data_IF_822961276703
#
_entry.id   IF_822961276703
#
_cell.length_a   1.000
_cell.length_b   1.000
_cell.length_c   1.000
_cell.angle_alpha   90.00
_cell.angle_beta   90.00
_cell.angle_gamma   90.00
#
_symmetry.space_group_name_H-M   'P 1'
#
loop_
_entity.id
_entity.type
_entity.pdbx_description
1 polymer ?
#
# COMPACT_ATOMS: atom_id res chain seq x y z
N UNK A 1 -15.67 5.51 -10.48
CA UNK A 1 -14.46 5.91 -10.43
C UNK A 1 -14.17 7.26 -9.25
N UNK A 2 -15.84 8.06 -9.50
CA UNK A 2 -16.02 9.55 -8.65
C UNK A 2 -16.15 9.00 -7.83
N UNK A 3 -16.87 8.17 -7.06
CA UNK A 3 -16.71 8.11 -5.06
C UNK A 3 -15.70 7.60 -5.21
N UNK A 4 -14.78 6.79 -5.89
CA UNK A 4 -13.49 6.22 -5.16
C UNK A 4 -12.28 7.73 -5.21
N UNK A 5 -12.58 8.31 -6.01
CA UNK A 5 -11.57 9.27 -5.97
C UNK A 5 -11.96 10.53 -5.07
N UNK A 6 -13.34 10.36 -4.95
CA UNK A 6 -14.19 11.29 -4.19
C UNK A 6 -13.43 10.96 -2.37
N UNK A 7 -13.01 9.34 -1.99
CA UNK A 7 -12.60 9.44 -0.88
C UNK A 7 -11.18 9.35 -1.01
N UNK A 8 -10.57 9.43 -1.90
CA UNK A 8 -9.23 9.82 -2.39
C UNK A 8 -9.04 11.53 -1.79
N UNK A 9 -9.48 12.24 -2.10
CA UNK A 9 -9.74 13.32 -1.87
C UNK A 9 -10.41 14.31 -0.33
N UNK A 10 -10.92 13.36 0.32
CA UNK A 10 -11.45 13.81 1.42
C UNK A 10 -11.11 12.63 2.61
N UNK A 11 -10.43 11.88 2.36
CA UNK A 11 -9.96 10.73 3.49
C UNK A 11 -8.68 12.06 4.48
N UNK A 12 -8.75 12.26 5.69
CA UNK A 12 -8.16 13.12 6.38
C UNK A 12 -6.79 12.10 7.11
N UNK A 13 -5.04 12.65 6.56
CA UNK A 13 -4.13 12.49 7.38
C UNK A 13 -3.71 12.96 8.71
N UNK A 14 -3.57 12.36 9.38
CA UNK A 14 -3.06 12.80 10.88
C UNK A 14 -1.66 12.86 11.33
N UNK A 15 -1.16 11.99 10.42
CA UNK A 15 0.62 11.72 10.33
C UNK A 15 1.21 12.43 9.57
N UNK A 16 2.42 12.90 9.88
CA UNK A 16 3.05 13.68 8.80
C UNK A 16 4.15 12.42 8.65
N UNK A 17 4.28 12.44 6.41
CA UNK A 17 5.26 11.53 6.36
C UNK A 17 6.31 11.80 5.00
N UNK A 18 7.14 11.06 5.98
CA UNK A 18 8.17 11.30 5.35
C UNK A 18 8.72 10.90 3.65
N UNK A 19 7.98 10.18 3.34
CA UNK A 19 8.06 8.83 2.16
C UNK A 19 6.26 8.04 1.96
N UNK A 20 6.04 7.56 0.68
CA UNK A 20 5.17 6.78 0.33
C UNK A 20 5.50 5.54 -0.23
N UNK A 21 5.26 4.50 0.47
CA UNK A 21 5.80 2.88 -0.11
C UNK A 21 4.56 1.87 -0.77
N UNK A 22 4.76 1.99 -1.84
CA UNK A 22 3.86 1.11 -2.70
C UNK A 22 3.99 -0.68 -2.67
N UNK A 23 2.83 -0.69 -2.00
CA UNK A 23 3.44 -2.42 -2.33
C UNK A 23 2.61 -2.87 -4.18
N UNK A 24 3.72 -3.29 -5.06
CA UNK A 24 3.75 -3.35 -6.18
C UNK A 24 3.46 -4.82 -6.43
N UNK A 25 2.46 -4.75 -7.40
CA UNK A 25 2.09 -3.81 -8.16
C UNK A 25 0.69 -2.81 -7.71
N UNK A 26 -0.27 -3.69 -6.61
CA UNK A 26 -1.57 -3.19 -6.23
C UNK A 26 -1.48 -2.18 -5.74
N UNK A 27 -0.61 -1.44 -5.03
CA UNK A 27 -0.20 -0.14 -4.58
C UNK A 27 -0.12 0.86 -5.34
N UNK A 28 0.32 0.82 -6.88
CA UNK A 28 0.80 1.52 -7.29
C UNK A 28 0.08 2.64 -7.66
N UNK A 29 -1.01 2.51 -8.21
CA UNK A 29 -2.35 2.90 -8.49
C UNK A 29 -2.85 4.22 -7.48
N UNK A 30 -2.94 3.61 -6.27
CA UNK A 30 -3.55 4.25 -4.87
C UNK A 30 -2.13 5.41 -4.94
N UNK A 31 -1.29 4.94 -4.54
CA UNK A 31 -0.07 5.45 -3.94
C UNK A 31 0.17 6.46 -4.98
N UNK A 32 0.03 6.72 -6.04
CA UNK A 32 0.20 7.45 -7.46
C UNK A 32 -1.06 8.65 -7.23
N UNK A 33 -2.22 8.46 -6.73
CA UNK A 33 -3.46 9.09 -6.38
C UNK A 33 -3.02 10.12 -5.11
N UNK A 34 -2.76 9.36 -4.57
CA UNK A 34 -2.28 9.99 -3.11
C UNK A 34 -1.46 10.87 -2.94
N UNK A 35 -0.64 10.27 -3.88
CA UNK A 35 0.40 11.93 -3.83
C UNK A 35 0.63 12.80 -4.24
N UNK A 36 -1.09 12.92 -5.40
CA UNK A 36 -0.94 14.25 -5.81
C UNK A 36 -1.40 15.45 -4.27
N UNK A 37 -1.72 14.51 -3.40
CA UNK A 37 -2.13 15.49 -1.98
C UNK A 37 -1.00 15.66 -1.24
N UNK A 38 -0.06 14.49 -1.36
CA UNK A 38 0.97 14.77 -0.33
C UNK A 38 2.40 14.98 -0.83
N UNK A 39 2.48 15.15 -2.17
CA UNK A 39 3.99 15.50 -2.64
C UNK A 39 5.07 15.28 -2.30
N UNK A 40 5.26 13.81 -1.43
CA UNK A 40 6.30 12.97 -1.43
C UNK A 40 7.14 12.12 -2.38
N UNK A 41 8.27 11.77 -1.95
CA UNK A 41 9.39 10.77 -2.42
C UNK A 41 8.07 9.15 -2.51
N UNK A 42 7.90 8.23 -3.76
CA UNK A 42 7.44 7.17 -4.29
C UNK A 42 8.51 5.87 -4.07
N UNK A 43 8.02 5.17 -3.30
CA UNK A 43 9.23 3.60 -3.85
C UNK A 43 8.29 2.76 -3.69
N UNK A 44 8.92 1.92 -4.37
CA UNK A 44 8.28 0.50 -4.55
C UNK A 44 8.87 -0.61 -3.98
N UNK A 45 8.03 -1.34 -2.68
CA UNK A 45 8.64 -2.54 -2.28
C UNK A 45 7.50 -3.79 -2.98
N UNK A 46 8.41 -4.84 -3.61
CA UNK A 46 7.88 -5.75 -4.61
C UNK A 46 7.87 -7.34 -4.12
N UNK A 47 6.60 -6.95 -3.38
CA UNK A 47 5.90 -8.46 -2.65
C UNK A 47 5.40 -8.83 -3.24
N UNK A 48 4.96 -10.15 -3.91
CA UNK A 48 4.05 -10.96 -4.56
C UNK A 48 3.85 -12.27 -3.82
N UNK A 49 2.10 -12.90 -3.78
CA UNK A 49 1.87 -14.25 -3.37
C UNK A 49 1.32 -14.67 -5.07
N UNK A 50 0.97 -14.51 -5.40
CA UNK A 50 0.11 -14.94 -6.47
C UNK A 50 1.31 -14.73 -7.72
N UNK A 51 1.17 -15.60 -8.83
CA UNK A 51 1.49 -15.34 -10.32
C UNK A 51 1.10 -14.93 -10.76
N UNK A 52 1.41 -14.37 -12.61
CA UNK A 52 0.82 -13.46 -13.66
C UNK A 52 -0.27 -14.19 -13.63
N UNK A 53 -1.36 -14.90 -13.08
CA UNK A 53 -2.56 -15.63 -13.12
C UNK A 53 -3.08 -15.28 -11.84
N UNK A 54 -2.50 -14.99 -11.44
CA UNK A 54 -3.57 -14.38 -10.03
C UNK A 54 -3.59 -15.56 -9.20
N UNK A 55 -2.91 -16.69 -9.44
CA UNK A 55 -3.15 -18.11 -8.79
C UNK A 55 -2.23 -17.92 -7.64
N UNK A 56 -2.07 -18.11 -6.20
CA UNK A 56 -1.11 -18.48 -5.41
C UNK A 56 0.18 -19.45 -5.94
N UNK A 57 1.24 -18.32 -5.95
CA UNK A 57 2.38 -19.32 -6.46
C UNK A 57 3.52 -19.91 -5.20
N UNK A 58 3.02 -18.96 -4.12
CA UNK A 58 4.08 -19.00 -2.61
C UNK A 58 2.98 -19.56 -1.42
N UNK A 59 3.73 -20.59 -0.85
CA UNK A 59 2.62 -20.03 0.51
C UNK A 59 2.70 -19.48 1.20
N UNK A 60 3.51 -17.68 1.43
CA UNK A 60 4.21 -17.06 1.75
C UNK A 60 4.07 -15.82 1.13
N UNK A 61 3.80 -14.47 1.36
CA UNK A 61 4.86 -13.30 0.82
C UNK A 61 5.91 -13.52 0.28
N UNK A 62 6.29 -13.02 -0.75
CA UNK A 62 7.59 -13.14 -0.59
C UNK A 62 8.20 -11.96 -1.55
N UNK A 63 9.38 -11.13 -0.96
CA UNK A 63 9.81 -10.21 -1.67
C UNK A 63 10.50 -10.63 -3.06
N UNK A 64 10.17 -9.73 -3.89
CA UNK A 64 10.74 -9.92 -5.27
C UNK A 64 12.07 -9.32 -5.82
N UNK A 65 12.43 -8.22 -5.26
CA UNK A 65 13.28 -7.52 -5.35
C UNK A 65 14.10 -6.45 -4.08
N UNK A 66 15.43 -6.52 -3.73
CA UNK A 66 15.92 -6.19 -2.64
C UNK A 66 15.46 -4.63 -2.23
N UNK A 67 15.14 -3.65 -1.28
CA UNK A 67 14.88 -2.72 -0.94
C UNK A 67 16.11 -1.84 -1.41
N UNK A 68 15.40 -0.69 -2.14
CA UNK A 68 16.67 0.38 -2.84
C UNK A 68 16.85 1.53 -2.38
N UNK A 69 15.68 1.75 -1.21
CA UNK A 69 15.70 3.11 -0.49
C UNK A 69 15.93 2.95 0.65
N UNK A 70 16.35 4.27 1.38
CA UNK A 70 16.74 4.31 2.77
C UNK A 70 15.59 4.57 4.14
N UNK A 71 14.75 4.01 4.34
CA UNK A 71 13.81 4.31 5.21
C UNK A 71 14.05 4.08 6.60
N UNK A 72 15.46 3.89 7.07
CA UNK A 72 15.71 4.24 8.16
C UNK A 72 15.06 5.31 8.97
N UNK A 73 14.70 5.24 10.34
CA UNK A 73 13.82 6.55 11.12
C UNK A 73 13.09 7.64 10.36
N UNK A 74 12.52 7.28 9.42
CA UNK A 74 11.52 7.80 8.50
C UNK A 74 10.29 7.16 8.80
N UNK A 75 9.02 8.14 8.29
CA UNK A 75 7.94 7.93 8.63
C UNK A 75 7.29 7.60 7.13
N UNK A 76 6.48 6.51 7.25
CA UNK A 76 6.03 5.96 5.90
C UNK A 76 4.54 5.60 6.16
N UNK A 77 4.11 6.07 4.70
CA UNK A 77 2.85 5.77 4.66
C UNK A 77 2.90 4.82 3.19
N UNK A 78 2.67 3.46 4.08
CA UNK A 78 2.83 2.00 3.17
C UNK A 78 1.73 1.79 2.72
N UNK A 79 1.11 1.89 1.16
CA UNK A 79 0.41 1.69 0.24
C UNK A 79 -0.37 0.34 0.02
N UNK A 80 -1.38 0.04 0.20
CA UNK A 80 -1.78 -1.26 -0.90
C UNK A 80 -3.49 -0.85 -1.49
N UNK A 81 -3.36 -1.71 -2.69
CA UNK A 81 -4.91 -1.71 -2.75
C UNK A 81 -6.26 -2.45 -1.87
N UNK A 82 -5.60 -3.64 -1.88
CA UNK A 82 -6.93 -4.74 -0.77
C UNK A 82 -5.57 -5.15 0.33
N UNK A 83 -6.05 -5.22 1.35
CA UNK A 83 -5.68 -6.12 2.72
C UNK A 83 -7.07 -7.31 3.27
N UNK A 84 -6.83 -8.60 2.59
CA UNK A 84 -7.36 -9.49 3.26
C UNK A 84 -7.33 -10.06 4.84
N UNK A 85 -5.88 -10.88 4.23
CA UNK A 85 -4.99 -11.40 5.66
C UNK A 85 -4.22 -10.95 6.40
N UNK A 86 -3.92 -9.78 5.91
CA UNK A 86 -2.69 -9.23 6.53
C UNK A 86 -1.04 -9.53 6.33
N UNK A 87 -0.68 -10.47 5.53
CA UNK A 87 0.38 -11.33 5.25
C UNK A 87 1.40 -10.51 4.89
N UNK A 88 0.81 -9.88 3.26
CA UNK A 88 1.81 -8.82 2.96
C UNK A 88 1.86 -7.52 3.45
N UNK A 89 1.55 -7.25 3.92
CA UNK A 89 1.31 -5.88 5.01
C UNK A 89 2.28 -6.71 6.54
N UNK A 90 2.18 -7.72 6.65
CA UNK A 90 2.91 -8.11 7.84
C UNK A 90 4.88 -8.45 7.62
N UNK A 91 4.88 -8.81 6.15
CA UNK A 91 6.25 -9.30 5.68
C UNK A 91 6.77 -7.42 5.56
N UNK A 92 5.69 -6.71 4.62
CA UNK A 92 6.00 -5.38 4.62
C UNK A 92 6.65 -4.64 5.62
N UNK A 93 5.84 -4.77 7.12
CA UNK A 93 6.74 -3.89 8.44
C UNK A 93 7.88 -4.40 8.99
N UNK A 94 7.77 -6.01 8.66
CA UNK A 94 8.88 -6.42 8.95
C UNK A 94 10.52 -6.01 8.35
N UNK A 95 9.96 -5.89 6.88
CA UNK A 95 10.98 -5.38 5.92
C UNK A 95 11.77 -4.10 6.32
N UNK A 96 10.41 -3.25 6.57
CA UNK A 96 10.92 -1.71 6.88
C UNK A 96 11.07 -1.71 8.09
N UNK A 97 10.96 -2.40 9.02
CA UNK A 97 10.98 -2.69 10.73
C UNK A 97 12.23 -1.37 11.61
N UNK A 98 12.59 -0.54 11.00
CA UNK A 98 14.17 0.11 10.96
C UNK A 98 13.16 1.77 11.01
N UNK A 99 12.01 1.45 10.18
CA UNK A 99 11.58 3.29 10.39
C UNK A 99 10.94 3.66 11.34
N UNK A 100 11.29 4.95 11.40
CA UNK A 100 10.61 5.37 12.76
C UNK A 100 9.06 5.09 13.05
N UNK A 101 7.60 5.17 12.11
CA UNK A 101 6.86 5.06 12.02
C UNK A 101 5.88 4.45 10.67
N UNK A 102 5.33 3.79 10.62
CA UNK A 102 4.62 2.77 9.42
C UNK A 102 3.03 3.11 9.58
N UNK A 103 2.62 3.89 8.96
CA UNK A 103 1.26 3.58 8.99
C UNK A 103 0.59 3.08 7.61
N UNK A 104 -0.47 2.65 7.85
CA UNK A 104 -1.04 1.79 6.66
C UNK A 104 -2.04 2.03 5.86
N UNK A 105 -2.11 2.21 4.80
CA UNK A 105 -3.20 3.35 4.11
C UNK A 105 -3.65 1.50 2.74
N UNK A 106 -4.71 1.36 2.66
CA UNK A 106 -5.60 0.38 2.30
C UNK A 106 -6.97 1.07 1.17
N UNK A 107 -6.91 1.05 0.17
CA UNK A 107 -8.31 1.39 -0.86
C UNK A 107 -9.51 0.20 -0.45
N UNK A 108 -9.00 -0.75 -0.11
CA UNK A 108 -10.27 -1.80 0.14
C UNK A 108 -9.43 -2.64 1.44
N UNK A 109 -10.25 -2.49 3.10
CA UNK A 109 -9.88 -3.42 3.61
C UNK A 109 -9.79 -2.61 5.42
N UNK A 110 -9.09 -3.25 6.39
CA UNK A 110 -8.68 -2.93 7.29
C UNK A 110 -7.18 -2.31 7.66
N UNK A 111 -7.69 -0.96 8.31
CA UNK A 111 -5.99 0.00 7.54
C UNK A 111 -5.89 0.55 8.50
N UNK A 112 -5.07 1.54 8.57
CA UNK A 112 -4.91 2.90 9.69
C UNK A 112 -5.87 4.08 9.12
N UNK A 113 -5.66 3.95 7.72
CA UNK A 113 -6.34 4.70 6.81
C UNK A 113 -6.78 4.18 5.70
N UNK A 114 -7.86 3.61 5.30
CA UNK A 114 -9.07 2.88 4.53
C UNK A 114 -10.16 3.61 3.90
N UNK A 115 -10.03 3.48 2.31
CA UNK A 115 -11.66 4.17 2.20
C UNK A 115 -12.65 3.69 1.87
N UNK A 116 -12.65 1.90 1.99
CA UNK A 116 -13.92 0.96 2.32
C UNK A 116 -13.49 -0.34 2.86
N UNK A 117 -14.17 -0.92 2.97
CA UNK A 117 -14.48 -2.17 3.91
C UNK A 117 -15.35 -3.30 3.56
N UNK A 118 -15.24 -3.50 2.32
CA UNK A 118 -16.01 -4.34 1.53
C UNK A 118 -15.35 -5.12 1.12
N UNK A 119 -17.03 -6.46 1.33
CA UNK A 119 -16.58 -7.83 1.36
C UNK A 119 -15.99 -7.94 -0.41
N UNK A 120 -17.11 -7.48 -1.50
CA UNK A 120 -16.43 -7.53 -2.99
C UNK A 120 -16.37 -6.38 -3.36
N UNK A 121 -14.86 -5.81 -3.65
CA UNK A 121 -14.62 -4.31 -4.15
C UNK A 121 -14.29 -4.55 -5.21
N UNK A 122 -14.42 -3.04 -6.44
CA UNK A 122 -14.13 -3.72 -8.06
C UNK A 122 -12.87 -2.09 -8.01
N UNK A 123 -11.86 -2.25 -8.35
CA UNK A 123 -11.11 -1.59 -8.25
C UNK A 123 -11.18 -0.43 -9.74
N UNK A 124 -11.13 0.58 -9.70
CA UNK A 124 -12.12 1.01 -11.03
C UNK A 124 -10.72 0.96 -12.08
N UNK A 125 -9.48 0.88 -11.51
CA UNK A 125 -8.92 0.63 -12.65
C UNK A 125 -7.88 -0.77 -13.17
N UNK A 126 -8.78 -1.53 -12.52
CA UNK A 126 -8.60 -2.83 -13.01
C UNK A 126 -9.30 -2.83 -14.58
N UNK A 127 -8.13 -3.48 -15.14
CA UNK A 127 -9.27 -3.68 -16.95
C UNK A 127 -9.87 -4.89 -16.68
#
# INVERSE_FOLDING_TARGET
>A
MEEVLERFRTIEFHDDFDMIVAIANGGIVPAGIINQRLQKEVHLLRINLRDEYQHPKYDAPQLLAPVDFDFKDTSILLVDDRIKTGSTIHLACELLKEARLIKIFAVNGTADYALFDETCFKFPWIL
#
